data_IF_713495792485
#
_entry.id   IF_713495792485
#
_cell.length_a   1.000
_cell.length_b   1.000
_cell.length_c   1.000
_cell.angle_alpha   90.00
_cell.angle_beta   90.00
_cell.angle_gamma   90.00
#
_symmetry.space_group_name_H-M   'P 1'
#
loop_
_entity.id
_entity.type
_entity.pdbx_description
1 polymer ?
#
# COMPACT_ATOMS: atom_id res chain seq x y z
N UNK A 1 9.58 -5.33 2.80
CA UNK A 1 9.59 -4.19 1.64
C UNK A 1 8.33 -3.59 1.62
N UNK A 2 8.28 -2.27 1.12
CA UNK A 2 7.08 -1.24 1.25
C UNK A 2 6.48 -0.84 0.60
N UNK A 3 5.11 -1.12 -0.26
CA UNK A 3 4.63 -0.46 -1.44
C UNK A 3 3.30 0.36 -0.64
N UNK A 4 3.49 1.64 -1.16
CA UNK A 4 2.45 2.78 -0.54
C UNK A 4 1.95 3.16 -1.54
N UNK A 5 0.39 3.40 -2.09
CA UNK A 5 0.20 3.65 -3.31
C UNK A 5 -1.20 4.56 -2.70
N UNK A 6 -1.53 5.34 -2.58
CA UNK A 6 -2.23 6.56 -2.92
C UNK A 6 -3.30 6.87 -4.07
N UNK A 7 -4.72 7.01 -3.84
CA UNK A 7 -5.73 6.95 -4.83
C UNK A 7 -6.28 8.78 -4.10
N UNK A 8 -5.66 9.84 -4.97
CA UNK A 8 -6.24 10.93 -4.28
C UNK A 8 -7.54 11.27 -5.77
N UNK A 9 -8.62 11.85 -5.47
CA UNK A 9 -9.72 11.89 -6.64
C UNK A 9 -9.23 13.02 -7.26
N UNK A 10 -8.18 14.10 -7.13
CA UNK A 10 -7.65 15.30 -7.32
C UNK A 10 -6.43 15.97 -7.51
N UNK A 11 -5.29 15.59 -7.45
CA UNK A 11 -3.89 16.00 -8.19
C UNK A 11 -3.31 15.12 -9.16
N UNK A 12 -2.51 15.22 -10.00
CA UNK A 12 -1.81 14.64 -10.73
C UNK A 12 -0.66 14.33 -9.83
N UNK A 13 -0.94 13.39 -9.26
CA UNK A 13 0.20 12.29 -8.65
C UNK A 13 0.63 11.26 -9.24
N UNK A 14 2.06 11.10 -9.34
CA UNK A 14 2.70 9.96 -10.23
C UNK A 14 3.23 9.22 -8.93
N UNK A 15 2.17 7.76 -9.03
CA UNK A 15 2.81 6.50 -8.36
C UNK A 15 3.84 6.04 -9.07
N UNK A 16 4.80 5.92 -8.03
CA UNK A 16 6.34 5.04 -8.75
C UNK A 16 5.84 3.47 -8.16
N UNK A 17 6.08 2.48 -9.01
CA UNK A 17 6.38 1.45 -8.49
C UNK A 17 7.57 0.58 -9.27
N UNK A 18 8.39 0.12 -8.34
CA UNK A 18 9.72 -0.83 -8.83
C UNK A 18 10.10 -1.93 -8.43
N UNK A 19 10.55 -2.99 -9.29
CA UNK A 19 10.79 -4.03 -8.87
C UNK A 19 11.99 -4.77 -9.30
N UNK A 20 12.66 -5.25 -8.48
CA UNK A 20 14.14 -5.16 -9.00
C UNK A 20 14.65 -7.05 -8.21
N UNK A 21 15.13 -7.35 -9.07
CA UNK A 21 15.58 -8.99 -8.09
C UNK A 21 17.13 -9.15 -8.86
N UNK A 22 17.92 -10.03 -7.72
CA UNK A 22 19.43 -10.14 -7.93
C UNK A 22 19.21 -11.52 -7.65
N UNK A 23 20.17 -12.12 -8.69
CA UNK A 23 19.39 -14.10 -8.40
C UNK A 23 18.27 -14.47 -8.04
N UNK A 24 17.36 -13.73 -8.14
CA UNK A 24 15.86 -14.24 -7.98
C UNK A 24 15.25 -13.83 -6.64
N UNK A 25 16.02 -12.84 -5.64
CA UNK A 25 16.13 -12.76 -4.42
C UNK A 25 15.44 -10.94 -4.73
N UNK A 26 13.78 -10.75 -4.38
CA UNK A 26 13.23 -9.62 -5.41
C UNK A 26 13.19 -8.52 -4.08
N UNK A 27 13.08 -7.59 -4.84
CA UNK A 27 13.13 -6.33 -3.79
C UNK A 27 11.83 -5.65 -4.49
N UNK A 28 10.67 -4.85 -4.10
CA UNK A 28 10.08 -4.20 -4.42
C UNK A 28 9.78 -3.19 -4.01
N UNK A 29 9.64 -1.59 -4.48
CA UNK A 29 9.26 -0.76 -3.72
C UNK A 29 8.27 -0.01 -4.16
N UNK A 30 7.39 0.89 -3.93
CA UNK A 30 6.14 1.90 -4.50
C UNK A 30 6.16 3.06 -3.65
N UNK A 31 6.28 4.35 -4.34
CA UNK A 31 5.70 5.43 -3.64
C UNK A 31 4.86 6.65 -4.39
N UNK A 32 4.07 7.47 -3.79
CA UNK A 32 3.28 8.08 -4.34
C UNK A 32 3.93 9.40 -4.30
N UNK A 33 4.05 10.37 -5.35
CA UNK A 33 4.95 11.25 -5.32
C UNK A 33 4.19 12.38 -5.68
N UNK A 34 4.08 13.82 -5.25
CA UNK A 34 3.21 14.99 -5.82
C UNK A 34 4.33 15.67 -6.86
N UNK A 35 3.44 15.71 -8.18
CA UNK A 35 3.79 16.55 -9.59
C UNK A 35 3.69 17.48 -9.19
N UNK A 36 4.39 18.98 -9.01
CA UNK A 36 4.03 20.12 -9.37
C UNK A 36 3.50 20.71 -10.65
N UNK A 37 2.51 21.52 -10.99
CA UNK A 37 1.97 22.15 -11.82
C UNK A 37 2.60 22.98 -12.59
N UNK A 38 3.90 23.12 -12.33
CA UNK A 38 4.58 24.12 -13.24
C UNK A 38 6.28 23.14 -13.74
N UNK A 39 6.37 23.17 -14.99
CA UNK A 39 7.26 22.22 -15.68
C UNK A 39 8.73 22.64 -15.60
N UNK A 40 8.59 24.13 -14.83
CA UNK A 40 9.98 24.73 -14.48
C UNK A 40 10.37 24.31 -13.30
N UNK A 41 11.23 23.34 -13.07
CA UNK A 41 11.92 23.33 -11.57
C UNK A 41 13.32 24.21 -11.79
N UNK A 42 13.20 24.84 -11.19
CA UNK A 42 14.19 25.82 -10.59
C UNK A 42 14.68 25.15 -9.54
N UNK A 43 15.87 24.85 -9.16
CA UNK A 43 16.69 24.12 -8.35
C UNK A 43 16.48 24.63 -6.81
N UNK A 44 15.30 25.30 -6.72
CA UNK A 44 15.17 26.46 -5.99
C UNK A 44 14.01 26.52 -4.84
N UNK A 45 12.93 25.84 -5.46
CA UNK A 45 11.44 25.76 -5.32
C UNK A 45 11.31 24.44 -4.79
N UNK A 46 10.79 24.55 -3.47
CA UNK A 46 10.53 23.63 -2.49
C UNK A 46 8.92 23.78 -2.99
N UNK A 47 8.51 22.60 -3.27
CA UNK A 47 6.87 22.40 -3.53
C UNK A 47 6.17 22.57 -2.38
N UNK A 48 4.84 23.21 -2.76
CA UNK A 48 4.14 23.57 -1.54
C UNK A 48 3.37 22.34 -0.90
N UNK A 49 3.90 22.57 0.47
CA UNK A 49 3.17 21.26 1.41
C UNK A 49 1.94 20.75 0.49
N UNK A 50 1.88 19.38 0.88
CA UNK A 50 0.57 18.82 0.43
C UNK A 50 -0.54 19.09 1.93
N UNK A 51 -2.11 19.29 1.48
CA UNK A 51 -3.01 19.77 2.16
C UNK A 51 -4.21 19.05 1.83
N UNK A 52 -5.25 19.00 3.51
CA UNK A 52 -6.33 19.04 3.15
C UNK A 52 -6.66 17.01 2.36
N UNK A 53 -7.83 16.51 1.80
CA UNK A 53 -7.88 15.24 1.99
C UNK A 53 -6.81 14.25 1.14
N UNK A 54 -6.08 15.02 0.31
CA UNK A 54 -4.27 14.45 -0.35
C UNK A 54 -3.44 14.31 0.12
N UNK A 55 -3.41 14.83 1.91
CA UNK A 55 -2.47 15.07 2.44
C UNK A 55 -2.62 13.72 3.66
N UNK A 56 -4.21 14.28 3.88
CA UNK A 56 -4.65 12.90 4.81
C UNK A 56 -4.39 11.40 4.40
N UNK A 57 -4.77 11.47 3.06
CA UNK A 57 -4.52 9.88 2.11
C UNK A 57 -3.45 9.22 2.57
N UNK A 58 -2.19 10.72 2.10
CA UNK A 58 -0.94 10.43 2.08
C UNK A 58 -0.04 9.44 3.96
N UNK A 59 -0.70 10.33 4.80
CA UNK A 59 -0.86 10.40 6.00
C UNK A 59 -1.13 9.01 6.49
N UNK A 60 -2.89 8.46 6.07
CA UNK A 60 -3.27 7.44 6.33
C UNK A 60 -2.28 6.36 6.21
N UNK A 61 -2.20 5.92 4.96
CA UNK A 61 -1.16 5.53 3.78
C UNK A 61 0.21 5.16 4.92
N UNK A 62 0.90 6.08 5.17
CA UNK A 62 2.12 6.15 5.46
C UNK A 62 1.84 5.47 7.06
N UNK A 63 0.91 5.99 7.67
CA UNK A 63 0.80 5.06 9.38
C UNK A 63 0.02 3.91 9.06
N UNK A 64 -0.72 3.31 8.11
CA UNK A 64 -0.87 2.27 8.17
C UNK A 64 0.27 1.30 7.21
N UNK A 65 1.22 1.78 7.12
CA UNK A 65 2.64 0.75 6.59
C UNK A 65 3.69 0.75 7.96
N UNK A 66 3.33 1.64 8.35
CA UNK A 66 3.83 1.61 9.77
C UNK A 66 3.26 0.70 10.79
N UNK A 67 1.75 0.85 10.94
CA UNK A 67 1.66 -0.39 11.80
C UNK A 67 1.51 -1.84 11.30
N UNK A 68 1.47 -2.01 9.69
CA UNK A 68 1.59 -3.26 9.57
C UNK A 68 2.89 -3.67 9.79
N UNK A 69 4.14 -2.35 9.56
CA UNK A 69 5.39 -3.44 9.77
C UNK A 69 5.39 -4.00 11.77
N UNK A 70 5.05 -3.13 12.15
CA UNK A 70 4.59 -3.83 13.60
C UNK A 70 4.08 -5.49 13.90
N UNK A 71 2.99 -5.59 12.89
CA UNK A 71 2.29 -6.52 13.29
C UNK A 71 2.61 -7.61 12.44
N UNK A 72 3.25 -7.56 10.72
CA UNK A 72 4.13 -8.51 10.48
C UNK A 72 5.21 -9.02 11.02
N UNK A 73 5.24 -10.10 11.89
CA UNK A 73 6.45 -10.37 12.88
C UNK A 73 6.12 -12.07 13.23
N UNK A 74 6.78 -12.81 13.52
CA UNK A 74 6.77 -14.36 14.08
C UNK A 74 5.77 -14.65 15.23
N UNK A 75 4.92 -15.26 14.98
CA UNK A 75 4.13 -15.40 15.91
C UNK A 75 2.80 -15.01 15.91
N UNK A 76 2.26 -14.03 15.07
CA UNK A 76 1.07 -13.30 14.89
C UNK A 76 0.27 -14.32 13.33
N UNK A 77 -0.62 -13.71 13.82
CA UNK A 77 -1.47 -14.44 12.61
C UNK A 77 -1.68 -13.67 11.65
N UNK A 78 -1.79 -13.45 10.44
CA UNK A 78 -2.30 -13.30 9.03
C UNK A 78 -3.41 -12.30 9.11
N UNK A 79 -4.85 -12.91 9.90
CA UNK A 79 -6.73 -12.83 10.25
C UNK A 79 -6.70 -11.16 11.53
N UNK A 80 -4.94 -11.05 11.91
CA UNK A 80 -4.77 -9.80 12.83
C UNK A 80 -4.78 -8.85 12.24
N UNK A 81 -3.63 -8.72 11.13
CA UNK A 81 -3.73 -7.36 10.58
C UNK A 81 -4.60 -6.29 9.69
N UNK A 82 -5.16 -7.14 9.02
CA UNK A 82 -6.63 -5.66 8.46
C UNK A 82 -7.12 -5.08 9.07
N UNK A 83 -7.60 -5.75 10.78
CA UNK A 83 -8.76 -5.07 11.52
C UNK A 83 -7.77 -3.89 11.80
N UNK A 84 -6.61 -4.04 12.16
CA UNK A 84 -5.66 -2.07 12.85
C UNK A 84 -5.39 -2.08 11.56
N UNK A 85 -4.93 -1.98 10.66
CA UNK A 85 -5.13 -1.66 9.57
C UNK A 85 -6.31 -0.67 8.98
N UNK A 86 -7.34 -1.07 8.74
CA UNK A 86 -8.64 -0.52 8.58
C UNK A 86 -8.92 0.84 9.49
N UNK A 87 -8.90 0.23 11.06
CA UNK A 87 -9.17 1.52 11.98
C UNK A 87 -7.91 2.77 11.88
N UNK A 88 -6.98 2.30 11.35
CA UNK A 88 -5.56 2.95 11.05
C UNK A 88 -6.35 4.27 10.39
N UNK A 89 -6.72 3.86 8.87
CA UNK A 89 -7.27 4.00 7.68
C UNK A 89 -8.51 5.44 8.00
N UNK A 90 -9.19 4.77 8.55
CA UNK A 90 -10.59 5.09 8.81
C UNK A 90 -10.59 6.38 9.74
N UNK A 91 -9.35 6.63 10.61
CA UNK A 91 -9.20 7.35 11.75
C UNK A 91 -9.04 9.07 10.59
N UNK A 92 -7.66 8.49 9.80
CA UNK A 92 -7.74 10.26 8.63
C UNK A 92 -9.02 10.15 7.16
N UNK A 93 -10.36 9.16 7.82
CA UNK A 93 -11.35 9.56 6.91
C UNK A 93 -11.54 9.16 5.42
N UNK A 94 -10.25 7.72 5.50
CA UNK A 94 -9.71 7.37 4.50
C UNK A 94 -10.08 5.68 4.47
N UNK A 95 -10.25 5.27 3.17
CA UNK A 95 -10.77 3.82 3.18
C UNK A 95 -9.59 2.67 2.53
N UNK A 96 -9.13 1.95 3.11
CA UNK A 96 -8.25 0.51 2.51
C UNK A 96 -8.81 0.30 0.83
N UNK A 97 -8.22 0.21 -0.02
CA UNK A 97 -8.97 -0.27 -1.47
C UNK A 97 -8.93 -2.18 -1.52
N UNK A 98 -10.44 -2.29 -2.20
CA UNK A 98 -10.67 -3.71 -1.94
C UNK A 98 -9.86 -4.58 -2.69
N UNK A 99 -9.12 -5.78 -2.67
CA UNK A 99 -8.40 -6.28 -3.92
C UNK A 99 -6.89 -6.41 -3.57
N UNK A 100 -6.60 -5.69 -2.63
CA UNK A 100 -4.69 -5.40 -2.57
C UNK A 100 -5.11 -6.32 -1.24
N UNK A 101 -3.49 -6.88 -1.32
CA UNK A 101 -3.03 -8.18 -0.93
C UNK A 101 -1.45 -7.61 -0.44
N UNK A 102 -1.10 -7.73 0.87
CA UNK A 102 0.71 -8.14 0.86
C UNK A 102 0.88 -9.44 1.24
N UNK A 103 1.74 -9.69 0.30
CA UNK A 103 2.14 -11.27 0.10
C UNK A 103 3.62 -11.81 0.27
N UNK A 104 3.48 -12.61 0.55
CA UNK A 104 4.56 -13.81 0.69
C UNK A 104 5.58 -13.81 -0.11
N UNK A 105 7.12 -13.43 -0.43
CA UNK A 105 8.16 -13.19 -1.64
C UNK A 105 8.78 -14.71 -0.96
N UNK A 106 9.47 -15.80 -2.06
CA UNK A 106 10.65 -16.07 -2.04
C UNK A 106 11.57 -16.24 -3.19
N UNK A 107 12.27 -16.77 -3.27
CA UNK A 107 13.55 -16.63 -4.66
C UNK A 107 12.70 -17.12 -5.68
N UNK A 108 12.65 -16.47 -6.32
CA UNK A 108 11.98 -16.25 -8.59
C UNK A 108 10.63 -16.69 -8.34
N UNK A 109 9.88 -16.32 -6.84
CA UNK A 109 8.74 -16.13 -6.53
C UNK A 109 7.96 -15.01 -5.84
N UNK A 110 7.78 -14.13 -6.86
CA UNK A 110 7.11 -12.40 -6.62
C UNK A 110 5.79 -12.77 -5.40
N UNK A 111 5.03 -13.34 -5.81
CA UNK A 111 3.95 -13.60 -5.35
C UNK A 111 3.51 -15.49 -4.87
N UNK A 112 4.29 -15.34 -3.27
CA UNK A 112 3.70 -16.99 -2.70
C UNK A 112 2.40 -16.79 -2.15
N UNK A 113 2.40 -18.00 -1.66
CA UNK A 113 0.84 -18.53 -1.03
C UNK A 113 0.03 -17.60 0.30
N UNK A 114 1.27 -16.99 1.00
CA UNK A 114 0.69 -16.77 2.20
C UNK A 114 0.75 -15.17 2.05
N UNK A 115 -1.03 -14.90 2.36
CA UNK A 115 -1.37 -13.09 1.57
C UNK A 115 -1.94 -12.51 2.64
N UNK A 116 -1.78 -11.55 2.84
CA UNK A 116 -2.29 -11.12 3.95
C UNK A 116 -3.38 -9.60 3.17
N UNK A 117 -4.97 -9.81 3.38
CA UNK A 117 -5.46 -9.10 2.47
C UNK A 117 -5.79 -7.88 3.38
N UNK A 118 -5.73 -6.98 2.86
CA UNK A 118 -5.64 -5.43 3.82
C UNK A 118 -7.22 -5.11 4.43
N UNK A 119 -8.29 -5.45 3.19
CA UNK A 119 -9.62 -5.27 3.28
C UNK A 119 -10.20 -6.63 3.42
N UNK A 120 -11.09 -7.00 3.75
CA UNK A 120 -11.89 -8.78 3.97
C UNK A 120 -12.71 -8.21 2.79
N UNK A 121 -13.08 -9.08 2.15
CA UNK A 121 -13.71 -8.78 0.87
C UNK A 121 -14.70 -10.32 0.78
N UNK A 122 -16.03 -10.40 0.83
CA UNK A 122 -16.73 -11.82 0.13
C UNK A 122 -15.86 -12.83 -1.42
N UNK A 123 -15.59 -11.82 -2.31
CA UNK A 123 -14.61 -12.34 -3.03
C UNK A 123 -13.29 -13.13 -3.15
N UNK A 124 -12.69 -12.43 -1.92
CA UNK A 124 -11.16 -12.78 -1.87
C UNK A 124 -11.22 -13.10 -0.51
N UNK A 125 -10.77 -14.68 -0.55
CA UNK A 125 -10.78 -15.65 0.60
C UNK A 125 -9.16 -15.76 0.73
N UNK A 126 -8.59 -15.24 1.95
CA UNK A 126 -7.05 -15.60 1.96
C UNK A 126 -7.05 -16.70 3.55
N UNK A 127 -6.52 -18.03 3.45
CA UNK A 127 -6.70 -19.13 3.85
C UNK A 127 -5.64 -18.34 5.10
N UNK A 128 -5.96 -18.21 6.71
CA UNK A 128 -5.07 -17.38 7.65
C UNK A 128 -4.47 -18.54 7.96
N UNK A 129 -3.04 -18.33 8.35
CA UNK A 129 -1.47 -18.78 8.94
C UNK A 129 -0.94 -17.74 9.93
N UNK A 130 -0.22 -18.39 10.82
CA UNK A 130 1.34 -17.92 11.27
C UNK A 130 2.20 -17.17 10.72
N UNK A 131 2.68 -16.37 10.79
CA UNK A 131 4.00 -15.26 10.49
C UNK A 131 5.21 -16.30 10.51
N UNK A 132 6.01 -16.80 10.00
CA UNK A 132 6.91 -17.51 10.55
C UNK A 132 8.21 -16.57 10.15
N UNK A 133 9.08 -17.06 10.92
CA UNK A 133 10.41 -16.67 11.12
C UNK A 133 11.23 -16.98 9.82
N UNK A 134 12.14 -15.87 9.14
CA UNK A 134 12.76 -16.29 7.63
C UNK A 134 11.90 -15.79 6.52
N UNK A 135 10.67 -15.53 6.89
CA UNK A 135 9.26 -15.32 5.93
C UNK A 135 10.22 -13.54 5.35
N UNK A 136 9.49 -13.64 4.11
CA UNK A 136 9.69 -12.46 3.48
C UNK A 136 8.82 -11.60 2.77
N UNK A 137 7.92 -10.60 3.20
CA UNK A 137 6.62 -10.09 2.75
C UNK A 137 6.93 -8.99 1.96
N UNK A 138 6.23 -8.80 0.93
CA UNK A 138 5.79 -6.98 0.29
C UNK A 138 4.44 -6.90 0.81
N UNK A 139 5.15 -5.15 1.50
CA UNK A 139 3.79 -4.98 2.55
C UNK A 139 3.48 -3.84 1.55
N UNK A 140 2.02 -4.44 0.46
CA UNK A 140 0.93 -3.69 -0.22
C UNK A 140 0.16 -2.86 0.71
N UNK A 141 0.26 -1.54 0.75
CA UNK A 141 -1.15 -0.65 1.41
C UNK A 141 -1.35 0.36 0.03
N UNK A 142 -2.72 0.39 0.02
CA UNK A 142 -3.48 1.31 -1.09
C UNK A 142 -4.59 1.75 -0.20
N UNK A 143 -4.12 3.08 -0.09
CA UNK A 143 -5.72 3.83 0.72
C UNK A 143 -6.14 4.98 -0.63
N UNK A 144 -7.88 5.19 -0.47
CA UNK A 144 -8.79 6.16 -1.15
C UNK A 144 -9.04 6.98 -0.30
N UNK A 145 -10.23 8.29 -0.55
CA UNK A 145 -10.43 9.14 -0.14
C UNK A 145 -11.98 8.58 -0.45
N UNK A 146 -12.23 7.63 -1.18
CA UNK A 146 -13.25 7.17 -1.94
C UNK A 146 -13.83 6.09 -1.21
N UNK A 147 -14.71 5.28 -1.75
CA UNK A 147 -15.58 3.82 -1.19
C UNK A 147 -14.34 2.97 -1.07
N UNK A 148 -12.77 3.00 -1.62
CA UNK A 148 -12.22 2.12 -1.61
C UNK A 148 -12.22 1.18 -2.54
N UNK A 149 -13.16 0.78 -3.69
CA UNK A 149 -13.59 0.41 -4.67
C UNK A 149 -12.98 0.23 -5.57
N UNK A 150 -11.55 -0.67 -6.20
CA UNK A 150 -12.13 -0.58 -7.85
C UNK A 150 -12.55 -0.54 -8.57
N UNK A 151 -12.48 0.57 -9.52
CA UNK A 151 -13.29 0.77 -10.63
C UNK A 151 -12.71 0.54 -12.48
N UNK A 152 -13.34 -0.26 -13.00
CA UNK A 152 -12.54 -0.40 -14.41
C UNK A 152 -13.13 0.97 -15.29
N UNK A 153 -12.48 1.81 -15.51
CA UNK A 153 -12.83 2.50 -16.77
C UNK A 153 -12.19 2.20 -18.10
N UNK A 154 -13.31 1.14 -18.91
CA UNK A 154 -12.74 1.32 -20.15
C UNK A 154 -13.27 3.01 -20.96
N UNK A 155 -11.90 3.09 -21.51
CA UNK A 155 -11.73 4.34 -22.61
C UNK A 155 -12.40 3.65 -23.36
N UNK A 156 -13.74 4.98 -23.62
CA UNK A 156 -14.57 5.39 -24.63
C UNK A 156 -13.85 5.83 -26.31
#
# INVERSE_FOLDING_TARGET
MCKVICLPDVLADCCSDLGVHIDGFIATAAHTLQVPESSVISSEQQAAPITGKAADVVAAAQSALEAALRLVRPGKHISDVPDVLRKVVESYGCNLVEGVMSHQMKQFVIDANKCVLNRPSPEHKVEDGELEENEVYAIDIVVSTGEGKPKVSFPS
#
